data_IF_540547174727
#
_entry.id   IF_540547174727
#
_cell.length_a   1.000
_cell.length_b   1.000
_cell.length_c   1.000
_cell.angle_alpha   90.00
_cell.angle_beta   90.00
_cell.angle_gamma   90.00
#
_symmetry.space_group_name_H-M   'P 1'
#
loop_
_entity.id
_entity.type
_entity.pdbx_description
1 polymer ?
#
# COMPACT_ATOMS: atom_id res chain seq x y z
N UNK A 1 -23.99 51.09 53.21
CA UNK A 1 -23.19 50.80 54.51
C UNK A 1 -23.04 48.95 53.98
N UNK A 2 -21.62 49.10 54.08
CA UNK A 2 -20.77 47.67 54.03
C UNK A 2 -21.16 46.15 54.00
N UNK A 3 -21.58 45.18 53.41
CA UNK A 3 -20.83 44.13 53.28
C UNK A 3 -20.59 43.00 52.19
N UNK A 4 -18.95 43.11 51.63
CA UNK A 4 -18.23 42.04 52.12
C UNK A 4 -18.78 40.13 51.75
N UNK A 5 -18.27 39.71 50.59
CA UNK A 5 -18.23 38.34 50.73
C UNK A 5 -18.70 37.43 51.57
N UNK A 6 -19.35 36.66 50.54
CA UNK A 6 -19.17 35.36 50.70
C UNK A 6 -18.88 34.42 49.15
N UNK A 7 -18.10 33.86 49.08
CA UNK A 7 -18.16 32.52 47.78
C UNK A 7 -18.56 31.12 48.38
N UNK A 8 -19.24 30.17 47.68
CA UNK A 8 -19.41 29.18 48.13
C UNK A 8 -18.89 28.23 46.98
N UNK A 9 -17.70 27.60 46.94
CA UNK A 9 -17.36 26.18 46.50
C UNK A 9 -18.29 25.71 45.28
N UNK A 10 -17.90 25.81 44.45
CA UNK A 10 -19.01 24.69 43.05
C UNK A 10 -19.28 23.31 44.20
N UNK A 11 -20.71 22.96 43.57
CA UNK A 11 -21.04 21.54 44.12
C UNK A 11 -21.24 21.39 42.11
N UNK A 12 -20.88 20.08 42.54
CA UNK A 12 -20.98 19.20 41.52
C UNK A 12 -22.39 19.23 40.24
N UNK A 13 -22.40 18.97 39.36
CA UNK A 13 -23.46 18.09 38.40
C UNK A 13 -24.07 19.32 37.92
N UNK A 14 -24.78 18.93 36.69
CA UNK A 14 -25.20 18.20 35.52
C UNK A 14 -24.62 18.16 34.72
N UNK A 15 -24.72 16.13 34.48
CA UNK A 15 -24.22 15.81 32.99
C UNK A 15 -25.21 15.60 32.21
N UNK A 16 -24.21 16.70 30.77
CA UNK A 16 -24.71 16.10 29.51
C UNK A 16 -23.81 16.55 28.56
N UNK A 17 -23.13 15.91 27.75
CA UNK A 17 -22.59 15.98 26.91
C UNK A 17 -20.99 15.35 26.10
N UNK A 18 -21.45 14.54 25.01
CA UNK A 18 -20.11 14.22 24.03
C UNK A 18 -19.70 13.12 24.15
N UNK A 19 -20.07 12.33 23.42
CA UNK A 19 -19.22 11.38 22.42
C UNK A 19 -18.37 12.14 21.67
N UNK A 20 -17.12 12.07 22.21
CA UNK A 20 -15.74 11.77 21.21
C UNK A 20 -14.57 12.50 21.88
N UNK A 21 -13.77 11.93 22.46
CA UNK A 21 -12.71 11.71 22.41
C UNK A 21 -11.59 10.94 22.11
N UNK A 22 -11.34 11.28 20.33
CA UNK A 22 -9.26 11.41 20.50
C UNK A 22 -8.79 10.74 20.26
N UNK A 23 -8.28 9.95 18.74
CA UNK A 23 -7.27 10.16 18.91
C UNK A 23 -5.95 9.49 19.02
N UNK A 24 -5.68 8.44 18.07
CA UNK A 24 -4.48 7.81 18.37
C UNK A 24 -4.15 7.51 17.28
N UNK A 25 -3.53 8.69 16.84
CA UNK A 25 -2.51 8.69 15.55
C UNK A 25 -1.26 7.69 15.64
N UNK A 26 -1.66 6.54 14.87
CA UNK A 26 -0.47 5.67 14.55
C UNK A 26 0.06 6.70 13.60
N UNK A 27 1.76 6.79 13.93
CA UNK A 27 2.96 6.94 13.12
C UNK A 27 2.68 6.14 12.19
N UNK A 28 2.51 6.86 10.59
CA UNK A 28 2.61 5.86 9.30
C UNK A 28 4.41 5.92 9.17
N UNK A 29 4.70 4.83 8.71
CA UNK A 29 5.83 4.86 8.41
C UNK A 29 6.33 5.24 7.58
N UNK A 30 7.37 5.96 7.34
CA UNK A 30 7.93 6.60 6.16
C UNK A 30 9.04 5.48 5.38
N UNK A 31 9.31 5.19 4.58
CA UNK A 31 10.50 5.01 3.79
C UNK A 31 9.77 4.56 2.07
N UNK A 32 10.66 5.53 1.39
CA UNK A 32 11.83 6.44 1.12
C UNK A 32 11.96 7.47 0.06
N UNK A 33 12.59 8.28 0.10
CA UNK A 33 11.98 8.94 -1.55
C UNK A 33 12.57 8.58 -2.65
N UNK A 34 12.05 9.06 -3.25
CA UNK A 34 11.94 9.88 -4.93
C UNK A 34 11.09 10.39 -5.35
N UNK A 35 11.70 11.64 -5.42
CA UNK A 35 11.34 12.94 -6.19
C UNK A 35 11.28 12.79 -7.46
N UNK A 36 9.62 11.73 -8.10
CA UNK A 36 9.62 12.03 -9.34
C UNK A 36 7.91 12.03 -9.49
N UNK A 37 7.25 13.20 -9.32
CA UNK A 37 5.76 13.06 -10.19
C UNK A 37 4.52 12.56 -9.04
N UNK A 38 4.73 13.32 -8.49
CA UNK A 38 2.91 12.95 -7.56
C UNK A 38 2.45 13.91 -8.48
N UNK A 39 1.90 13.50 -9.42
CA UNK A 39 0.80 13.85 -10.40
C UNK A 39 -0.49 13.20 -10.85
N UNK A 40 -0.15 11.93 -10.39
CA UNK A 40 -1.48 10.58 -10.72
C UNK A 40 -0.84 9.37 -10.08
N UNK A 41 -0.65 9.48 -8.77
CA UNK A 41 -0.76 7.91 -8.07
C UNK A 41 -2.51 7.93 -8.11
N UNK A 42 -3.16 6.88 -8.66
CA UNK A 42 -4.55 6.74 -8.62
C UNK A 42 -4.70 5.25 -8.86
N UNK A 43 -5.76 4.37 -8.61
CA UNK A 43 -5.65 3.20 -8.79
C UNK A 43 -5.80 2.92 -10.07
N UNK A 44 -6.46 3.69 -11.01
CA UNK A 44 -6.35 3.96 -12.34
C UNK A 44 -5.09 3.54 -12.97
N UNK A 45 -4.29 4.28 -12.46
CA UNK A 45 -2.57 4.13 -13.44
C UNK A 45 -2.13 2.52 -12.64
N UNK A 46 -2.60 2.44 -11.34
CA UNK A 46 -1.76 0.62 -11.29
C UNK A 46 -2.69 -0.14 -11.99
N UNK A 47 -3.53 0.32 -12.56
CA UNK A 47 -4.40 -1.06 -13.58
C UNK A 47 -3.98 -0.83 -14.82
N UNK A 48 -3.44 0.04 -14.93
CA UNK A 48 -3.07 0.17 -16.37
C UNK A 48 -1.66 -0.10 -16.44
N UNK A 49 -0.83 -0.46 -14.96
CA UNK A 49 0.79 -0.89 -14.78
C UNK A 49 -0.01 -2.42 -15.01
N UNK A 50 -0.73 -2.69 -14.44
CA UNK A 50 -1.33 -4.51 -14.22
C UNK A 50 -1.05 -5.06 -15.57
N UNK A 51 -2.10 -4.19 -16.85
CA UNK A 51 -2.23 -4.57 -18.03
C UNK A 51 -0.88 -4.44 -18.96
N UNK A 52 0.04 -3.44 -18.92
CA UNK A 52 0.92 -3.19 -19.88
C UNK A 52 1.87 -4.33 -18.92
N UNK A 53 2.14 -4.44 -17.39
CA UNK A 53 3.07 -5.74 -17.02
C UNK A 53 2.33 -6.92 -17.60
N UNK A 54 1.24 -7.21 -18.11
CA UNK A 54 0.58 -8.67 -18.32
C UNK A 54 0.77 -8.76 -19.81
N UNK A 55 0.61 -7.62 -20.78
CA UNK A 55 1.17 -7.85 -22.11
C UNK A 55 2.43 -8.00 -22.24
N UNK A 56 3.66 -7.56 -21.64
CA UNK A 56 4.95 -8.00 -21.67
C UNK A 56 4.96 -9.57 -20.96
N UNK A 57 4.12 -9.91 -20.15
CA UNK A 57 4.64 -11.30 -19.83
C UNK A 57 4.38 -12.47 -20.65
N UNK A 58 3.10 -12.08 -21.25
CA UNK A 58 2.46 -12.86 -22.65
C UNK A 58 3.70 -12.23 -24.10
N UNK A 59 4.79 -11.32 -24.10
CA UNK A 59 5.85 -11.60 -24.96
C UNK A 59 7.08 -12.02 -24.48
N UNK A 60 6.80 -12.69 -23.30
CA UNK A 60 8.04 -13.02 -22.81
C UNK A 60 8.70 -12.01 -22.21
N UNK A 61 8.88 -11.13 -22.46
CA UNK A 61 9.58 -10.14 -21.65
C UNK A 61 9.09 -9.78 -19.87
N UNK A 62 10.09 -10.92 -19.34
CA UNK A 62 9.56 -11.14 -18.09
C UNK A 62 10.12 -10.00 -17.24
N UNK A 63 11.39 -9.62 -17.47
CA UNK A 63 11.82 -8.47 -16.34
C UNK A 63 11.05 -7.21 -16.40
N UNK A 64 10.64 -6.69 -17.42
CA UNK A 64 9.76 -5.85 -18.13
C UNK A 64 8.58 -6.10 -17.26
N UNK A 65 8.02 -7.48 -17.37
CA UNK A 65 6.37 -7.12 -16.66
C UNK A 65 6.70 -7.16 -15.13
N UNK A 66 8.08 -7.84 -14.93
CA UNK A 66 7.84 -7.54 -13.42
C UNK A 66 8.22 -6.11 -12.36
N UNK A 67 8.52 -5.35 -13.55
CA UNK A 67 8.67 -3.93 -13.09
C UNK A 67 7.57 -2.92 -13.04
N UNK A 68 6.49 -3.15 -13.90
CA UNK A 68 5.82 -2.95 -14.27
C UNK A 68 4.59 -2.99 -12.94
N UNK A 69 4.67 -4.25 -12.86
CA UNK A 69 3.94 -4.92 -11.36
C UNK A 69 4.44 -4.24 -10.30
N UNK A 70 5.72 -4.15 -9.86
CA UNK A 70 6.43 -3.63 -8.64
C UNK A 70 5.68 -2.00 -8.48
N UNK A 71 5.85 -1.28 -9.47
CA UNK A 71 4.98 -0.37 -9.63
C UNK A 71 3.45 -0.05 -9.80
N UNK A 72 2.59 -1.01 -10.12
CA UNK A 72 1.65 -1.12 -9.30
C UNK A 72 1.05 -1.58 -8.07
N UNK A 73 2.24 -2.67 -7.85
CA UNK A 73 1.99 -2.86 -5.98
C UNK A 73 2.07 -1.30 -5.34
N UNK A 74 3.21 -0.47 -5.42
CA UNK A 74 3.44 0.77 -4.82
C UNK A 74 2.22 1.37 -4.64
N UNK A 75 1.42 1.72 -5.74
CA UNK A 75 0.57 2.49 -5.87
C UNK A 75 -0.99 1.81 -5.29
N UNK A 76 -0.86 0.39 -5.47
CA UNK A 76 -1.67 -0.43 -4.50
C UNK A 76 -1.75 -0.62 -3.41
N UNK A 77 -0.88 -0.58 -3.02
CA UNK A 77 -0.40 -0.84 -1.05
C UNK A 77 -1.02 0.26 -0.75
N UNK A 78 -0.83 1.74 -1.15
CA UNK A 78 -0.49 3.06 -0.93
C UNK A 78 -2.20 3.78 -0.63
N UNK A 79 -2.89 3.03 -1.69
CA UNK A 79 -4.63 3.31 -1.55
C UNK A 79 -5.42 2.35 -1.15
N UNK A 80 -4.97 0.83 -1.04
CA UNK A 80 -6.01 -0.06 -0.52
C UNK A 80 -5.23 -1.11 0.74
N UNK A 81 -4.54 -1.01 1.00
CA UNK A 81 -3.42 -1.51 1.96
C UNK A 81 -2.68 -2.85 1.71
N UNK A 82 -2.49 -3.86 1.71
CA UNK A 82 -1.20 -4.65 2.00
C UNK A 82 -2.47 -6.16 1.68
N UNK A 83 -3.42 -6.31 2.31
CA UNK A 83 -4.01 -7.58 2.08
C UNK A 83 -5.40 -6.70 1.31
N UNK A 84 -5.48 -6.65 0.55
CA UNK A 84 -6.87 -6.34 -0.15
C UNK A 84 -6.53 -7.01 -1.98
N UNK A 85 -7.20 -7.95 -2.56
CA UNK A 85 -7.53 -8.66 -3.76
C UNK A 85 -6.85 -8.18 -4.91
N UNK A 86 -6.67 -6.63 -5.05
CA UNK A 86 -6.25 -6.13 -6.15
C UNK A 86 -4.29 -6.49 -5.76
N UNK A 87 -4.18 -6.72 -4.70
CA UNK A 87 -2.62 -6.55 -4.80
C UNK A 87 -1.97 -8.07 -4.37
N UNK A 88 -3.13 -8.79 -3.62
CA UNK A 88 -3.04 -10.29 -4.00
C UNK A 88 -2.78 -10.70 -5.50
N UNK A 89 -3.95 -9.98 -6.62
CA UNK A 89 -3.83 -10.11 -7.76
C UNK A 89 -2.53 -10.32 -8.57
N UNK A 90 -2.13 -8.69 -8.16
CA UNK A 90 -0.84 -8.64 -9.34
C UNK A 90 0.49 -9.41 -8.18
N UNK A 91 0.56 -9.75 -7.23
CA UNK A 91 1.70 -10.96 -6.73
C UNK A 91 1.61 -12.15 -7.34
N UNK A 92 0.14 -12.48 -8.16
CA UNK A 92 0.01 -13.87 -7.59
C UNK A 92 0.54 -13.75 -9.67
N UNK A 93 0.29 -13.09 -10.45
CA UNK A 93 1.04 -12.65 -11.80
C UNK A 93 1.98 -12.94 -12.03
N UNK A 94 2.67 -11.97 -10.92
CA UNK A 94 4.38 -11.81 -10.44
C UNK A 94 5.12 -13.51 -10.20
N UNK A 95 4.14 -14.48 -9.18
CA UNK A 95 4.50 -15.53 -9.43
C UNK A 95 4.50 -16.50 -10.41
N UNK A 96 3.57 -16.23 -10.93
CA UNK A 96 3.69 -17.28 -12.73
C UNK A 96 4.75 -16.80 -13.59
N UNK A 97 5.51 -15.75 -13.17
CA UNK A 97 6.45 -15.34 -14.30
C UNK A 97 7.68 -15.94 -13.37
N UNK A 98 7.73 -15.79 -12.56
CA UNK A 98 8.84 -16.39 -11.55
C UNK A 98 8.96 -17.63 -11.19
N UNK A 99 8.60 -18.45 -11.79
CA UNK A 99 8.03 -20.14 -11.95
C UNK A 99 8.64 -20.10 -13.09
N UNK A 100 7.87 -19.55 -14.40
CA UNK A 100 8.54 -19.85 -15.81
C UNK A 100 10.26 -19.54 -15.67
N UNK A 101 10.46 -18.33 -15.06
CA UNK A 101 11.99 -18.18 -15.06
C UNK A 101 12.89 -19.38 -14.40
N UNK A 102 12.00 -19.64 -13.07
CA UNK A 102 12.99 -20.81 -12.47
C UNK A 102 12.65 -22.38 -13.41
N UNK A 103 11.71 -22.52 -13.93
CA UNK A 103 12.22 -23.77 -14.66
C UNK A 103 12.65 -23.95 -16.14
N UNK A 104 12.97 -22.45 -16.75
CA UNK A 104 13.83 -22.32 -18.03
C UNK A 104 15.20 -22.55 -17.25
N UNK A 105 15.71 -22.01 -16.15
CA UNK A 105 16.63 -21.87 -15.76
C UNK A 105 17.36 -23.68 -15.31
N UNK A 106 15.97 -24.49 -14.59
CA UNK A 106 16.76 -26.03 -14.38
C UNK A 106 16.79 -26.77 -15.92
N UNK A 107 15.46 -26.19 -16.79
CA UNK A 107 16.42 -27.18 -18.55
C UNK A 107 17.42 -26.56 -18.95
N UNK A 108 18.27 -25.35 -19.03
CA UNK A 108 19.24 -24.42 -19.29
C UNK A 108 20.52 -25.15 -18.61
N UNK A 109 20.30 -25.96 -16.92
CA UNK A 109 21.65 -26.29 -16.66
C UNK A 109 21.93 -27.75 -16.61
N UNK A 110 21.29 -28.16 -17.86
CA UNK A 110 20.91 -30.08 -18.16
C UNK A 110 21.60 -30.44 -19.50
N UNK A 111 22.57 -29.78 -20.02
CA UNK A 111 23.10 -29.75 -21.01
C UNK A 111 24.34 -29.39 -21.11
N UNK A 112 25.29 -30.11 -20.19
CA UNK A 112 26.60 -29.78 -20.22
C UNK A 112 27.69 -30.35 -19.69
N UNK A 113 27.61 -32.11 -19.93
CA UNK A 113 28.27 -32.67 -19.03
C UNK A 113 28.13 -33.83 -19.56
N UNK A 114 28.46 -34.40 -20.96
CA UNK A 114 29.55 -35.93 -21.51
C UNK A 114 30.56 -35.48 -22.90
#
# INVERSE_FOLDING_TARGET
SVSAADAPLGSSGPGVGGVRTSQALVPAGQAGGADEGEGFLTLSYANTLVRIGSIHAKLSDHDVALSHYESALRVQRMHLGRDHVAVARTLSDMGRILRRRSIAFDAAGGDGGA
#
